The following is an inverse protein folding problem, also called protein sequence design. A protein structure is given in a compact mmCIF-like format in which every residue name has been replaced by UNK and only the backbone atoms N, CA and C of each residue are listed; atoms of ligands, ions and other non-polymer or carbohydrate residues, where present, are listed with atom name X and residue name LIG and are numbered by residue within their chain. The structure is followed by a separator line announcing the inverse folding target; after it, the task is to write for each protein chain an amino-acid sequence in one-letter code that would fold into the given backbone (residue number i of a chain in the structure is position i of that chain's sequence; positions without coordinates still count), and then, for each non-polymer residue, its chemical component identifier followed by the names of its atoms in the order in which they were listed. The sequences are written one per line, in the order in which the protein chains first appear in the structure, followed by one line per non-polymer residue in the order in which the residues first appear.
data_IF_716676393006
#
_entry.id   IF_716676393006
#
_cell.length_a   1.000
_cell.length_b   1.000
_cell.length_c   1.000
_cell.angle_alpha   90.00
_cell.angle_beta   90.00
_cell.angle_gamma   90.00
#
_symmetry.space_group_name_H-M   'P 1'
#
loop_
_entity.id
_entity.type
_entity.pdbx_description
1 polymer ?
#
# COMPACT_ATOMS: atom_id res chain seq x y z
N UNK A 1 -2.30 -7.51 -25.53
CA UNK A 1 -2.08 -8.61 -24.49
C UNK A 1 -1.63 -6.67 -23.84
N UNK A 2 -2.82 -6.07 -22.81
CA UNK A 2 -2.01 -5.78 -21.94
C UNK A 2 -2.17 -5.86 -20.39
N UNK A 3 -0.86 -6.59 -20.02
CA UNK A 3 -0.19 -6.80 -18.33
C UNK A 3 -0.64 -6.06 -17.37
N UNK A 4 -1.53 -6.32 -17.17
CA UNK A 4 -1.95 -5.03 -15.73
C UNK A 4 -0.77 -5.80 -14.91
N UNK A 5 -0.30 -4.94 -14.56
CA UNK A 5 1.14 -4.93 -13.12
C UNK A 5 0.15 -4.76 -12.21
N UNK A 6 0.08 -6.30 -11.58
CA UNK A 6 -0.27 -6.68 -10.37
C UNK A 6 0.74 -6.24 -9.28
N UNK A 7 0.56 -5.88 -7.95
CA UNK A 7 1.47 -5.36 -7.00
C UNK A 7 1.51 -5.96 -5.65
N UNK A 8 2.50 -6.55 -5.22
CA UNK A 8 2.54 -7.46 -3.81
C UNK A 8 2.67 -6.24 -2.69
N UNK A 9 1.99 -5.41 -2.31
CA UNK A 9 1.48 -5.11 -1.03
C UNK A 9 2.84 -5.49 -0.25
N UNK A 10 4.23 -4.91 0.33
CA UNK A 10 4.76 -5.51 1.62
C UNK A 10 3.94 -4.39 2.94
N UNK A 11 3.46 -5.40 3.51
CA UNK A 11 3.05 -5.48 4.92
C UNK A 11 4.31 -5.03 5.60
N UNK A 12 4.03 -3.86 6.16
CA UNK A 12 5.38 -3.12 6.66
C UNK A 12 4.41 -1.95 8.02
N UNK A 13 5.27 -2.20 9.27
CA UNK A 13 5.12 -1.47 10.37
C UNK A 13 5.76 -0.27 10.24
N UNK A 14 4.94 0.64 11.20
CA UNK A 14 5.65 2.40 10.10
C UNK A 14 6.65 2.49 10.68
N UNK A 15 7.25 1.47 11.63
CA UNK A 15 9.52 2.14 11.89
C UNK A 15 10.07 1.37 10.73
N UNK A 16 9.37 0.00 9.90
CA UNK A 16 10.22 -0.32 9.11
C UNK A 16 9.77 0.28 7.78
N UNK A 17 8.41 0.71 7.81
CA UNK A 17 8.67 2.18 6.76
C UNK A 17 9.92 3.24 6.93
N UNK A 18 10.15 3.71 7.85
CA UNK A 18 10.58 4.77 8.36
C UNK A 18 11.99 4.65 8.37
N UNK A 19 12.53 3.31 8.38
CA UNK A 19 13.43 2.44 8.10
C UNK A 19 14.28 2.43 6.78
N UNK A 20 13.03 1.95 6.03
CA UNK A 20 13.01 1.99 4.42
C UNK A 20 13.41 3.20 3.65
N UNK A 21 12.51 4.29 4.32
CA UNK A 21 12.43 5.95 3.75
C UNK A 21 14.59 6.91 4.46
N UNK A 22 14.93 5.78 5.47
CA UNK A 22 15.88 6.31 5.61
C UNK A 22 17.11 5.68 4.75
N UNK A 23 17.39 4.18 4.79
CA UNK A 23 17.95 3.65 3.58
C UNK A 23 17.95 4.34 2.48
N UNK A 24 16.33 4.58 1.82
CA UNK A 24 16.29 5.13 0.24
C UNK A 24 17.30 6.15 0.27
N UNK A 25 16.84 7.48 1.44
CA UNK A 25 17.42 8.68 1.50
C UNK A 25 19.19 8.42 1.42
N UNK A 26 19.85 7.45 2.23
CA UNK A 26 21.03 7.20 2.31
C UNK A 26 21.60 6.94 1.12
N UNK A 27 20.92 6.15 0.48
CA UNK A 27 21.41 5.10 -1.17
C UNK A 27 21.63 5.96 -2.04
N UNK A 28 20.08 7.57 -1.98
CA UNK A 28 20.76 8.11 -3.13
C UNK A 28 21.26 9.39 -2.58
N UNK A 29 21.48 9.57 -1.11
CA UNK A 29 22.37 10.98 -1.46
C UNK A 29 23.87 10.36 -1.29
N UNK A 30 24.05 9.62 -0.83
CA UNK A 30 25.45 8.73 -1.31
C UNK A 30 25.98 8.36 -2.54
N UNK A 31 25.16 8.15 -3.38
CA UNK A 31 25.05 7.44 -4.59
C UNK A 31 26.62 7.02 -5.16
N UNK A 32 26.91 8.24 -5.64
CA UNK A 32 28.18 8.79 -5.90
C UNK A 32 29.52 8.37 -5.52
N UNK A 33 29.15 8.03 -4.20
CA UNK A 33 30.22 7.86 -3.05
C UNK A 33 30.16 6.52 -3.42
N UNK A 34 29.06 5.44 -3.03
CA UNK A 34 28.73 4.22 -3.08
C UNK A 34 29.62 3.97 -4.34
N UNK A 35 28.90 4.32 -5.01
CA UNK A 35 29.23 3.74 -6.80
C UNK A 35 30.94 3.51 -6.81
N UNK A 36 31.02 5.00 -6.69
CA UNK A 36 33.03 4.77 -6.71
C UNK A 36 33.94 3.89 -6.02
N UNK A 37 33.14 3.26 -4.71
CA UNK A 37 34.35 2.57 -3.94
C UNK A 37 34.07 1.07 -3.93
N UNK A 38 32.80 1.18 -5.08
CA UNK A 38 32.85 -1.03 -5.56
C UNK A 38 31.13 -0.94 -5.87
N UNK A 39 30.02 0.11 -5.68
CA UNK A 39 29.13 -0.14 -6.06
C UNK A 39 28.43 -0.67 -5.46
N UNK A 40 26.88 -1.48 -5.74
CA UNK A 40 26.13 -2.51 -5.13
C UNK A 40 26.34 -3.97 -5.40
N UNK A 41 25.89 -4.60 -4.88
CA UNK A 41 25.99 -6.17 -4.81
C UNK A 41 24.66 -6.43 -4.94
N UNK A 42 24.11 -7.25 -6.03
CA UNK A 42 22.56 -7.66 -6.41
C UNK A 42 22.86 -8.90 -6.78
N UNK A 43 22.85 -9.89 -5.99
CA UNK A 43 22.77 -10.99 -5.55
C UNK A 43 22.11 -11.52 -4.29
N UNK A 44 20.66 -12.08 -4.65
CA UNK A 44 19.71 -12.74 -3.47
C UNK A 44 20.77 -13.64 -2.72
N UNK A 45 21.61 -14.75 -2.91
CA UNK A 45 22.22 -15.71 -2.22
C UNK A 45 23.36 -14.94 -1.13
N UNK A 46 23.88 -14.24 -1.67
CA UNK A 46 24.79 -12.98 -1.28
C UNK A 46 24.46 -12.88 0.08
N UNK A 47 23.14 -12.82 0.41
CA UNK A 47 22.62 -11.36 1.47
C UNK A 47 23.18 -12.40 2.54
N UNK A 48 22.40 -13.23 2.49
CA UNK A 48 22.09 -14.47 3.90
C UNK A 48 23.81 -15.06 4.14
N UNK A 49 25.30 -15.08 3.29
CA UNK A 49 26.19 -15.38 3.24
C UNK A 49 27.08 -13.94 3.58
N UNK A 50 26.05 -12.93 3.54
CA UNK A 50 27.16 -11.49 3.87
C UNK A 50 27.94 -11.66 4.36
N UNK A 51 29.35 -11.41 4.71
CA UNK A 51 30.62 -10.85 6.13
C UNK A 51 30.66 -9.50 5.64
N UNK A 52 30.76 -8.56 6.63
CA UNK A 52 30.47 -9.07 8.10
C UNK A 52 29.23 -8.57 8.20
N UNK A 53 29.19 -9.86 9.59
CA UNK A 53 27.44 -8.81 10.48
C UNK A 53 27.17 -8.11 10.33
N UNK A 54 25.78 -7.71 10.42
CA UNK A 54 25.04 -6.52 11.08
C UNK A 54 25.71 -5.33 11.75
N UNK A 55 26.38 -5.68 12.99
CA UNK A 55 27.14 -4.84 13.64
C UNK A 55 28.39 -3.97 13.51
N UNK A 56 29.29 -5.11 12.15
CA UNK A 56 30.54 -4.62 12.10
C UNK A 56 30.13 -4.45 10.88
N UNK A 57 29.48 -3.83 10.24
CA UNK A 57 29.25 -2.82 8.81
C UNK A 57 29.78 -1.53 9.22
N UNK A 58 29.18 -1.36 10.36
CA UNK A 58 29.41 0.59 10.49
C UNK A 58 30.70 0.81 10.94
N UNK A 59 31.78 -0.54 11.22
CA UNK A 59 33.20 0.06 11.77
C UNK A 59 33.92 -0.50 10.91
N UNK A 60 33.73 -1.58 9.58
CA UNK A 60 34.63 -1.73 8.50
C UNK A 60 33.85 -2.28 7.59
N UNK A 61 33.24 -1.07 6.50
CA UNK A 61 32.21 -1.75 5.54
C UNK A 61 33.32 -1.63 4.08
N UNK A 62 32.88 -3.06 3.71
CA UNK A 62 32.87 -3.61 2.95
C UNK A 62 32.79 -2.61 1.63
N UNK A 63 33.70 -2.86 0.32
CA UNK A 63 33.55 -1.72 -0.81
C UNK A 63 32.44 -2.11 -1.61
N UNK A 64 32.51 -3.46 -1.62
CA UNK A 64 30.78 -3.62 -2.48
C UNK A 64 30.07 -4.33 -1.67
N UNK A 65 28.60 -3.82 -1.18
CA UNK A 65 27.81 -4.91 -0.67
C UNK A 65 26.20 -4.56 -1.39
N UNK A 66 25.34 -5.34 -0.61
CA UNK A 66 23.77 -5.30 -1.07
C UNK A 66 23.27 -4.43 -0.49
N UNK A 67 22.08 -3.79 -1.04
CA UNK A 67 21.50 -2.34 -0.72
C UNK A 67 21.27 -2.47 0.82
N UNK A 68 20.61 -3.67 1.22
CA UNK A 68 20.08 -3.86 2.38
C UNK A 68 21.25 -3.83 3.41
N UNK A 69 22.27 -4.22 3.09
CA UNK A 69 23.40 -3.75 3.88
C UNK A 69 24.04 -2.58 4.45
N UNK A 70 23.73 -2.10 3.62
CA UNK A 70 23.70 0.16 4.38
C UNK A 70 22.87 0.33 4.88
N UNK A 71 21.87 -0.59 5.65
CA UNK A 71 21.25 -0.15 6.62
C UNK A 71 21.87 0.56 8.32
N UNK A 72 23.05 -0.33 8.90
CA UNK A 72 23.72 0.48 9.56
C UNK A 72 24.40 1.64 9.26
N UNK A 73 24.99 1.43 8.12
CA UNK A 73 25.40 2.79 7.76
C UNK A 73 24.58 4.29 7.60
N UNK A 74 23.44 3.91 7.40
CA UNK A 74 21.92 4.68 7.40
C UNK A 74 21.52 5.07 8.48
N UNK A 75 22.11 4.57 9.70
CA UNK A 75 21.91 4.83 11.00
C UNK A 75 20.64 3.69 11.77
N UNK A 76 20.59 2.89 11.15
CA UNK A 76 19.02 1.83 11.65
C UNK A 76 19.98 0.32 12.30
N UNK A 77 20.34 0.84 13.33
CA UNK A 77 21.32 0.08 14.54
C UNK A 77 20.56 -1.27 14.51
N UNK A 78 21.75 -2.15 14.02
CA UNK A 78 21.75 -3.57 14.57
C UNK A 78 21.77 -3.81 16.13
N UNK A 79 20.66 -4.92 16.60
CA UNK A 79 21.03 -5.41 18.00
C UNK A 79 22.22 -6.19 18.20
N UNK A 80 22.97 -6.53 18.94
CA UNK A 80 24.07 -7.24 19.57
C UNK A 80 23.36 -8.74 18.62
N UNK A 81 24.09 -9.12 18.18
CA UNK A 81 23.96 -10.53 17.83
C UNK A 81 23.10 -10.90 16.82
N UNK A 82 22.44 -9.75 16.16
CA UNK A 82 21.67 -10.15 14.97
C UNK A 82 22.61 -10.45 13.79
N UNK A 83 21.76 -12.01 13.22
CA UNK A 83 22.72 -11.82 12.05
C UNK A 83 21.97 -11.09 10.31
N UNK A 84 22.15 -11.51 9.43
CA UNK A 84 21.71 -10.22 8.57
C UNK A 84 20.01 -10.56 8.55
N UNK A 85 19.61 -12.14 8.22
CA UNK A 85 18.19 -12.47 8.50
C UNK A 85 16.81 -11.64 9.80
N UNK A 86 17.69 -11.60 10.82
CA UNK A 86 17.19 -11.35 12.23
C UNK A 86 17.02 -10.13 11.95
N UNK A 87 18.30 -9.53 11.04
CA UNK A 87 18.14 -7.89 10.92
C UNK A 87 17.18 -7.11 10.13
N UNK A 88 17.28 -7.51 8.74
CA UNK A 88 15.99 -7.63 7.43
C UNK A 88 14.82 -7.78 8.23
N UNK A 89 14.70 -8.80 9.11
CA UNK A 89 13.29 -9.27 9.28
C UNK A 89 12.58 -7.66 10.63
N UNK A 90 13.22 -7.90 11.63
CA UNK A 90 13.10 -6.54 12.33
C UNK A 90 12.90 -5.35 11.24
N UNK A 91 14.32 -4.71 10.91
CA UNK A 91 14.55 -3.67 10.37
C UNK A 91 13.52 -3.20 9.59
N UNK A 92 13.46 -3.89 8.56
CA UNK A 92 12.92 -3.39 7.19
C UNK A 92 11.68 -4.89 6.99
N UNK A 93 10.68 -5.79 7.85
CA UNK A 93 10.09 -6.52 7.67
C UNK A 93 10.52 -7.47 6.59
N UNK A 94 11.54 -7.95 6.15
CA UNK A 94 12.06 -8.32 5.46
C UNK A 94 12.11 -10.20 5.50
N UNK A 95 11.54 -11.09 5.19
CA UNK A 95 12.11 -12.48 5.35
C UNK A 95 13.26 -12.52 4.16
N UNK A 96 14.39 -13.00 4.46
CA UNK A 96 15.12 -13.32 3.70
C UNK A 96 15.28 -14.97 2.97
N UNK A 97 13.57 -15.21 3.04
CA UNK A 97 13.34 -16.89 2.52
C UNK A 97 13.34 -17.04 0.78
N UNK A 98 13.06 -17.45 0.26
CA UNK A 98 13.54 -17.64 -1.37
C UNK A 98 12.68 -16.64 -1.92
N UNK A 99 11.55 -16.34 -1.62
CA UNK A 99 10.61 -15.76 -1.87
C UNK A 99 9.94 -14.83 -1.90
N UNK A 100 10.86 -13.61 -0.53
CA UNK A 100 10.28 -12.18 -0.42
C UNK A 100 10.07 -11.18 -1.48
N UNK A 101 8.97 -11.07 -1.85
CA UNK A 101 8.57 -10.04 -2.96
C UNK A 101 9.38 -9.14 -2.82
N UNK A 102 9.74 -8.63 -1.92
CA UNK A 102 10.78 -7.14 -1.72
C UNK A 102 11.80 -7.45 -2.19
N UNK A 103 12.43 -8.41 -1.09
CA UNK A 103 13.82 -8.97 -1.65
C UNK A 103 14.59 -9.10 -2.66
N UNK A 104 13.42 -10.04 -3.15
CA UNK A 104 14.06 -10.18 -4.89
C UNK A 104 13.60 -9.05 -5.96
N UNK A 105 12.45 -8.28 -5.75
CA UNK A 105 12.94 -7.28 -6.57
C UNK A 105 14.25 -6.19 -5.99
N UNK A 106 14.43 -5.97 -4.77
CA UNK A 106 15.69 -4.98 -4.72
C UNK A 106 16.95 -5.64 -5.02
N UNK A 107 16.50 -6.82 -4.51
CA UNK A 107 18.15 -7.29 -5.15
C UNK A 107 18.48 -8.52 -6.05
N UNK A 108 17.05 -8.40 -7.30
CA UNK A 108 17.39 -8.95 -8.61
C UNK A 108 18.55 -9.05 -9.48
N UNK A 109 19.35 -9.62 -9.69
CA UNK A 109 20.39 -9.48 -10.56
C UNK A 109 20.33 -8.89 -12.11
N UNK A 110 18.37 -8.57 -12.21
CA UNK A 110 18.73 -7.80 -13.46
C UNK A 110 19.14 -6.28 -13.32
N UNK A 111 19.19 -6.00 -11.93
CA UNK A 111 19.00 -4.58 -11.93
C UNK A 111 20.91 -4.02 -11.65
N UNK A 112 21.91 -5.44 -11.49
CA UNK A 112 23.32 -5.20 -12.20
C UNK A 112 23.68 -5.25 -13.77
N UNK A 113 22.17 -5.29 -14.44
CA UNK A 113 22.58 -5.86 -16.00
C UNK A 113 21.80 -3.80 -16.31
N UNK A 114 20.87 -3.62 -15.82
CA UNK A 114 20.15 -2.17 -16.74
C UNK A 114 20.28 -1.24 -15.53
N UNK A 115 20.67 -1.14 -14.11
CA UNK A 115 20.40 0.12 -13.51
C UNK A 115 20.81 -0.62 -11.96
N UNK A 116 22.34 -0.63 -12.15
CA UNK A 116 23.57 -0.88 -10.76
C UNK A 116 23.55 0.11 -9.60
N UNK A 117 23.28 1.29 -10.25
CA UNK A 117 23.43 2.18 -9.25
C UNK A 117 23.38 2.49 -8.07
N UNK A 118 23.35 3.04 -6.96
CA UNK A 118 22.81 3.31 -5.43
C UNK A 118 21.32 4.16 -5.67
N UNK A 119 21.74 5.26 -6.60
CA UNK A 119 20.60 5.64 -6.78
C UNK A 119 19.34 4.96 -7.44
N UNK A 120 19.61 4.03 -8.23
CA UNK A 120 18.54 3.12 -8.70
C UNK A 120 17.69 2.27 -7.29
N UNK A 121 18.95 1.85 -6.50
CA UNK A 121 18.11 0.93 -5.27
C UNK A 121 17.63 1.68 -4.25
N UNK A 122 17.97 3.13 -4.30
CA UNK A 122 17.47 3.84 -3.46
C UNK A 122 15.84 4.51 -4.17
N UNK A 123 15.79 4.67 -4.98
CA UNK A 123 14.51 4.32 -5.50
C UNK A 123 13.64 3.89 -6.09
N UNK A 124 14.34 2.08 -6.33
CA UNK A 124 13.13 1.21 -6.43
C UNK A 124 12.65 1.17 -4.99
N UNK A 125 13.51 1.21 -3.73
CA UNK A 125 13.19 1.33 -2.10
C UNK A 125 11.44 2.16 -2.63
N UNK A 126 11.17 3.54 -2.92
CA UNK A 126 10.75 4.88 -2.98
C UNK A 126 9.66 4.29 -3.85
N UNK A 127 9.87 3.36 -4.89
CA UNK A 127 8.48 2.96 -5.63
C UNK A 127 7.97 1.51 -5.19
N UNK A 128 8.42 0.79 -4.37
CA UNK A 128 7.49 -0.01 -3.59
C UNK A 128 6.78 0.88 -2.60
N UNK A 129 7.43 1.68 -1.63
CA UNK A 129 6.86 2.54 -0.65
C UNK A 129 5.69 2.95 -0.94
N UNK A 130 5.65 3.32 -2.42
CA UNK A 130 4.02 4.02 -2.95
C UNK A 130 3.14 3.49 -3.84
N UNK A 131 3.76 1.90 -4.66
CA UNK A 131 3.19 1.38 -5.53
C UNK A 131 3.22 -0.08 -5.03
N UNK A 132 3.80 -0.61 -3.93
CA UNK A 132 4.41 -1.91 -3.61
C UNK A 132 5.19 -2.51 -4.85
N UNK A 133 5.45 -4.05 -4.58
CA UNK A 133 6.29 -4.64 -5.47
C UNK A 133 5.85 -5.44 -6.54
N UNK A 134 5.94 -5.42 -8.10
CA UNK A 134 5.61 -5.84 -9.10
C UNK A 134 5.36 -7.60 -8.54
N UNK A 135 4.12 -8.04 -9.32
CA UNK A 135 4.18 -8.99 -9.92
C UNK A 135 4.68 -10.17 -10.04
N UNK A 136 5.19 -9.54 -11.35
CA UNK A 136 6.43 -10.11 -11.70
C UNK A 136 7.74 -9.95 -11.71
N UNK A 137 7.88 -9.79 -10.32
CA UNK A 137 9.42 -9.59 -9.42
C UNK A 137 9.67 -11.28 -9.43
N UNK A 138 9.29 -12.47 -9.83
CA UNK A 138 9.77 -13.44 -9.58
C UNK A 138 10.39 -13.84 -10.97
N UNK A 139 9.58 -13.35 -12.45
CA UNK A 139 10.72 -13.51 -13.73
C UNK A 139 11.25 -12.61 -13.86
N UNK A 140 11.22 -10.90 -13.15
CA UNK A 140 12.25 -9.95 -12.96
C UNK A 140 13.65 -10.96 -12.39
N UNK A 141 13.51 -10.94 -11.24
CA UNK A 141 14.52 -11.62 -10.58
C UNK A 141 15.53 -13.17 -11.39
N UNK A 142 14.45 -14.09 -12.24
CA UNK A 142 14.76 -14.81 -13.44
C UNK A 142 15.37 -14.22 -14.65
N UNK A 143 15.45 -13.01 -14.69
CA UNK A 143 15.55 -12.04 -16.04
C UNK A 143 14.83 -13.18 -16.83
N UNK A 144 13.74 -13.05 -16.83
CA UNK A 144 13.08 -14.32 -17.60
C UNK A 144 11.51 -12.85 -18.25
N UNK A 145 11.62 -11.95 -17.18
CA UNK A 145 10.12 -10.66 -17.60
C UNK A 145 10.36 -10.21 -19.04
N UNK A 146 9.32 -10.25 -19.37
CA UNK A 146 8.99 -9.61 -20.85
C UNK A 146 8.31 -8.16 -20.73
N UNK A 147 8.50 -7.91 -19.61
CA UNK A 147 7.61 -6.39 -19.24
C UNK A 147 8.76 -5.74 -19.64
N UNK A 148 8.84 -4.39 -20.13
CA UNK A 148 9.61 -3.29 -21.01
C UNK A 148 10.17 -2.62 -19.71
N UNK A 149 11.13 -3.54 -18.42
CA UNK A 149 12.04 -2.12 -17.61
C UNK A 149 13.51 -2.42 -18.35
N UNK A 150 13.80 -2.80 -19.66
CA UNK A 150 14.91 -3.08 -20.03
C UNK A 150 14.76 -2.08 -21.20
N UNK A 151 13.68 -1.37 -21.78
CA UNK A 151 13.23 -0.44 -23.26
C UNK A 151 12.22 0.72 -22.49
N UNK A 152 11.87 0.90 -21.49
CA UNK A 152 10.39 1.64 -21.81
C UNK A 152 10.79 3.01 -20.65
N UNK A 153 11.66 2.65 -19.75
CA UNK A 153 11.41 3.91 -18.30
C UNK A 153 10.99 4.11 -17.49
N UNK A 154 9.88 2.50 -17.45
CA UNK A 154 9.05 2.56 -16.82
C UNK A 154 8.77 3.13 -15.31
N UNK A 155 10.23 2.65 -14.58
CA UNK A 155 10.04 3.11 -12.78
C UNK A 155 10.08 4.88 -13.03
N UNK A 156 11.48 5.02 -14.08
CA UNK A 156 11.47 6.33 -14.60
C UNK A 156 10.36 7.58 -14.74
N UNK A 157 9.42 6.83 -15.47
CA UNK A 157 8.02 7.45 -15.85
C UNK A 157 7.47 7.49 -15.05
N UNK A 158 7.30 6.56 -14.42
CA UNK A 158 6.21 6.58 -13.07
C UNK A 158 6.57 7.02 -11.62
N UNK A 159 7.83 7.97 -11.88
CA UNK A 159 8.45 8.60 -11.07
C UNK A 159 8.76 10.40 -11.37
N UNK A 160 7.92 10.56 -13.19
CA UNK A 160 8.17 11.50 -13.62
C UNK A 160 9.36 11.97 -13.84
N UNK A 161 10.63 11.33 -14.24
CA UNK A 161 11.60 11.14 -14.56
C UNK A 161 11.94 11.34 -16.21
N UNK A 162 12.59 12.61 -16.68
CA UNK A 162 12.73 12.07 -18.39
C UNK A 162 14.58 11.48 -18.11
N UNK A 163 14.62 10.19 -18.70
CA UNK A 163 16.18 9.39 -18.62
C UNK A 163 17.06 10.72 -19.83
N UNK A 164 17.51 11.83 -19.32
CA UNK A 164 18.17 12.52 -19.99
C UNK A 164 19.80 12.24 -19.72
N UNK A 165 20.47 11.66 -20.63
CA UNK A 165 22.00 11.77 -20.72
C UNK A 165 23.18 13.16 -20.62
N UNK A 166 22.64 13.27 -18.99
CA UNK A 166 23.08 14.92 -18.55
C UNK A 166 23.50 14.94 -16.90
N UNK A 167 24.99 14.29 -16.95
CA UNK A 167 25.22 14.77 -15.31
C UNK A 167 24.44 15.77 -14.52
N UNK A 168 23.53 14.97 -13.70
CA UNK A 168 23.01 15.53 -12.55
C UNK A 168 23.71 16.17 -11.38
N UNK A 169 23.79 17.50 -11.21
CA UNK A 169 24.70 17.53 -9.97
C UNK A 169 23.95 17.03 -8.69
N UNK A 170 24.56 16.05 -7.89
CA UNK A 170 24.51 15.15 -7.14
C UNK A 170 24.84 16.60 -5.75
N UNK A 171 23.64 17.44 -5.49
CA UNK A 171 23.24 18.10 -3.85
C UNK A 171 21.87 18.51 -3.83
N UNK A 172 20.48 18.23 -3.48
CA UNK A 172 19.41 18.41 -3.18
C UNK A 172 18.49 17.21 -3.65
N UNK A 173 17.85 16.54 -2.99
CA UNK A 173 16.89 16.04 -2.95
C UNK A 173 15.72 16.66 -4.03
N UNK A 174 15.37 15.95 -5.44
CA UNK A 174 14.53 16.28 -6.40
C UNK A 174 13.16 16.30 -5.99
N UNK A 175 12.65 17.60 -6.00
CA UNK A 175 11.10 17.53 -5.54
C UNK A 175 10.33 16.46 -6.33
N UNK A 176 10.55 15.58 -7.31
CA UNK A 176 10.22 14.42 -7.40
C UNK A 176 10.22 13.18 -6.64
N UNK A 177 11.10 13.16 -6.04
CA UNK A 177 11.43 11.95 -5.58
C UNK A 177 10.20 11.94 -4.11
N UNK A 178 9.35 10.83 -4.63
CA UNK A 178 7.82 11.11 -3.79
C UNK A 178 8.41 10.57 -1.91
N UNK A 179 10.16 10.93 -1.63
CA UNK A 179 9.83 10.35 -0.35
C UNK A 179 10.03 11.72 0.53
N UNK A 180 10.05 13.11 -0.26
CA UNK A 180 9.91 13.97 0.76
C UNK A 180 8.28 14.53 1.32
N UNK A 181 7.08 13.84 0.30
CA UNK A 181 6.05 13.72 0.13
C UNK A 181 5.70 12.60 0.89
N UNK A 182 6.49 11.29 0.98
CA UNK A 182 6.13 9.78 2.15
C UNK A 182 6.75 10.82 3.59
N UNK A 183 7.46 11.24 3.64
CA UNK A 183 8.28 11.75 5.10
C UNK A 183 7.53 13.09 5.50
N UNK A 184 6.86 13.79 4.85
CA UNK A 184 6.14 14.72 5.27
C UNK A 184 4.37 14.10 5.80
N UNK A 185 4.04 13.15 5.15
CA UNK A 185 2.84 12.65 5.40
C UNK A 185 2.83 12.20 6.19
N UNK A 186 4.32 11.32 6.68
CA UNK A 186 4.19 10.61 8.17
C UNK A 186 4.30 11.78 9.05
N UNK A 187 5.40 12.75 8.88
CA UNK A 187 5.46 13.63 9.84
C UNK A 187 4.27 14.08 10.04
N UNK A 188 3.09 14.51 9.42
CA UNK A 188 2.03 15.32 9.56
C UNK A 188 1.02 14.18 10.19
N UNK A 189 1.15 13.01 10.46
CA UNK A 189 0.15 12.26 11.45
C UNK A 189 0.29 12.54 12.81
N UNK A 190 -0.36 13.16 13.15
CA UNK A 190 -0.64 13.59 15.04
C UNK A 190 -1.41 12.57 15.64
N UNK A 191 -2.66 12.23 14.95
CA UNK A 191 -3.52 11.12 15.88
C UNK A 191 -2.99 9.85 15.90
N UNK A 192 -3.25 9.43 17.09
CA UNK A 192 -3.25 8.28 17.58
C UNK A 192 -3.93 7.72 19.09
N UNK A 193 -4.07 6.86 19.64
CA UNK A 193 -5.06 6.34 20.50
C UNK A 193 -5.48 7.06 21.64
N UNK A 194 -4.08 7.88 22.24
CA UNK A 194 -4.89 8.75 23.11
C UNK A 194 -5.26 10.22 23.09
N UNK A 195 -5.69 10.60 21.45
CA UNK A 195 -5.58 11.95 21.55
C UNK A 195 -6.87 12.11 20.55
N UNK A 196 -7.03 10.45 19.73
CA UNK A 196 -7.85 11.02 18.75
C UNK A 196 -9.53 11.47 19.58
N UNK A 197 -10.20 10.61 20.46
CA UNK A 197 -11.26 11.11 21.56
C UNK A 197 -11.07 12.84 21.84
N UNK A 198 -10.21 13.21 21.97
CA UNK A 198 -10.58 14.51 22.21
C UNK A 198 -10.26 15.60 21.15
N UNK A 199 -9.61 14.90 20.10
CA UNK A 199 -9.58 15.50 18.86
C UNK A 199 -11.27 15.61 18.17
N UNK A 200 -11.65 14.80 18.27
CA UNK A 200 -13.32 14.39 17.65
C UNK A 200 -14.34 15.77 18.46
N UNK A 201 -13.96 16.00 19.71
CA UNK A 201 -14.81 16.71 20.47
C UNK A 201 -14.23 18.34 20.10
N UNK A 202 -12.65 18.85 20.12
CA UNK A 202 -12.17 19.99 20.33
C UNK A 202 -13.15 20.21 18.88
N UNK A 203 -12.53 19.70 17.59
CA UNK A 203 -13.07 19.93 16.20
C UNK A 203 -14.56 20.27 15.76
N UNK A 204 -15.31 19.93 17.18
CA UNK A 204 -16.85 19.55 17.30
C UNK A 204 -17.67 18.96 15.98
N UNK A 205 -16.57 17.93 16.02
CA UNK A 205 -16.96 16.61 15.29
C UNK A 205 -17.58 15.31 16.15
N UNK A 206 -17.18 15.93 17.15
CA UNK A 206 -18.27 14.61 18.37
C UNK A 206 -18.61 15.23 19.73
N UNK A 207 -19.91 14.85 19.75
CA UNK A 207 -20.36 14.74 21.71
C UNK A 207 -19.61 14.16 22.33
N UNK A 208 -19.14 14.03 23.66
CA UNK A 208 -18.44 12.73 24.44
C UNK A 208 -19.55 11.64 23.88
N UNK A 209 -20.78 12.01 24.14
CA UNK A 209 -21.75 10.62 24.23
C UNK A 209 -22.00 10.03 22.81
N UNK A 210 -21.68 10.79 21.73
CA UNK A 210 -21.76 10.73 20.59
C UNK A 210 -19.82 9.84 19.64
N UNK A 211 -19.46 9.67 20.61
CA UNK A 211 -18.56 8.60 20.72
C UNK A 211 -18.49 7.32 21.10
N UNK A 212 -18.26 6.19 20.62
CA UNK A 212 -18.45 4.91 21.48
C UNK A 212 -17.43 3.73 19.95
N UNK A 213 -16.79 2.75 21.10
CA UNK A 213 -15.84 1.70 20.49
C UNK A 213 -16.40 0.58 21.10
N UNK A 214 -15.96 -0.46 20.58
CA UNK A 214 -15.98 -1.58 20.70
C UNK A 214 -15.19 -2.34 21.70
N UNK A 215 -15.71 -3.19 22.38
CA UNK A 215 -14.89 -4.01 23.66
C UNK A 215 -13.62 -5.19 23.13
N UNK A 216 -12.93 -4.71 23.82
CA UNK A 216 -11.96 -6.27 23.25
C UNK A 216 -12.50 -7.59 22.90
N UNK A 217 -13.74 -7.76 23.61
CA UNK A 217 -14.19 -9.38 23.35
C UNK A 217 -14.82 -9.51 21.97
N UNK A 218 -15.50 -7.98 21.22
CA UNK A 218 -16.18 -7.72 20.11
C UNK A 218 -14.95 -7.70 19.26
N UNK A 219 -13.80 -7.07 19.69
CA UNK A 219 -12.43 -6.91 18.03
C UNK A 219 -11.97 -8.43 18.32
N UNK A 220 -12.07 -9.19 19.69
CA UNK A 220 -11.52 -10.57 19.18
C UNK A 220 -12.97 -11.66 18.22
N UNK A 221 -13.83 -11.22 18.08
CA UNK A 221 -15.35 -11.85 17.42
C UNK A 221 -15.28 -11.24 16.19
N UNK A 222 -14.67 -10.26 16.22
CA UNK A 222 -14.12 -9.38 14.77
C UNK A 222 -13.03 -10.42 14.18
N UNK A 223 -11.81 -10.37 15.40
CA UNK A 223 -10.42 -10.99 14.45
C UNK A 223 -10.94 -12.47 14.11
N UNK A 224 -12.16 -13.20 14.73
CA UNK A 224 -12.37 -14.69 14.38
C UNK A 224 -12.25 -14.77 13.09
N UNK A 225 -13.51 -13.64 12.56
CA UNK A 225 -14.09 -13.34 11.08
C UNK A 225 -13.35 -13.10 9.93
N UNK A 226 -12.42 -12.49 10.50
CA UNK A 226 -11.91 -11.59 9.55
C UNK A 226 -9.96 -11.96 9.28
N UNK A 227 -9.75 -12.18 10.54
CA UNK A 227 -8.27 -12.08 10.82
C UNK A 227 -7.47 -11.38 11.47
N UNK A 228 -6.35 -11.35 11.90
CA UNK A 228 -6.26 -11.00 12.77
C UNK A 228 -5.78 -9.24 12.57
N UNK A 229 -6.00 -8.08 13.36
CA UNK A 229 -6.10 -6.82 13.07
C UNK A 229 -4.65 -6.45 13.94
N UNK A 230 -4.23 -5.58 13.16
CA UNK A 230 -3.05 -4.30 13.68
C UNK A 230 -3.55 -4.00 14.67
N UNK A 231 -2.88 -3.67 15.81
CA UNK A 231 -3.06 -2.89 17.10
C UNK A 231 -3.48 -1.59 16.78
N UNK A 232 -3.19 -0.72 15.63
CA UNK A 232 -3.63 0.29 15.39
C UNK A 232 -5.19 0.66 14.83
N UNK A 233 -4.94 -0.30 14.14
CA UNK A 233 -6.73 -0.49 13.95
C UNK A 233 -7.70 -1.17 14.97
N UNK A 234 -7.53 -2.04 15.80
CA UNK A 234 -8.41 -2.57 17.17
C UNK A 234 -7.88 -1.07 17.90
N UNK A 235 -7.11 -0.32 18.38
CA UNK A 235 -6.92 1.17 19.04
C UNK A 235 -8.30 2.02 18.39
N UNK A 236 -8.18 2.22 16.89
CA UNK A 236 -9.28 3.11 16.57
C UNK A 236 -10.51 2.47 16.42
N UNK A 237 -11.08 0.76 16.28
CA UNK A 237 -11.81 0.22 16.98
C UNK A 237 -12.24 0.14 18.27
N UNK A 238 -11.64 0.48 19.13
CA UNK A 238 -11.63 0.48 20.88
C UNK A 238 -12.39 1.96 21.25
N UNK A 239 -12.11 3.47 20.08
CA UNK A 239 -12.46 4.44 20.57
C UNK A 239 -14.08 4.88 19.64
N UNK A 240 -13.76 4.44 18.31
CA UNK A 240 -14.70 4.97 17.73
C UNK A 240 -15.64 3.90 16.78
N UNK A 241 -15.50 2.57 17.08
CA UNK A 241 -15.70 1.40 15.99
C UNK A 241 -17.11 1.65 16.03
N UNK A 242 -18.18 1.91 16.97
CA UNK A 242 -19.90 2.02 16.83
C UNK A 242 -20.10 3.19 16.57
N UNK A 243 -19.72 4.54 16.81
CA UNK A 243 -20.31 5.60 16.40
C UNK A 243 -19.09 6.65 16.59
N UNK A 244 -18.82 7.98 16.02
CA UNK A 244 -18.04 8.81 16.05
C UNK A 244 -18.21 9.93 15.72
N UNK A 245 -19.93 10.23 16.18
CA UNK A 245 -20.82 11.91 15.55
C UNK A 245 -20.56 12.20 14.10
N UNK A 246 -19.89 13.10 13.82
CA UNK A 246 -19.84 13.93 12.32
C UNK A 246 -18.76 13.32 11.41
N UNK A 247 -17.95 12.56 12.09
CA UNK A 247 -16.86 12.04 11.42
C UNK A 247 -17.12 11.84 10.23
N UNK A 248 -17.98 10.85 10.04
CA UNK A 248 -18.49 10.28 8.55
C UNK A 248 -19.79 10.48 8.22
N UNK A 249 -20.68 10.86 7.00
CA UNK A 249 -21.81 10.28 6.42
C UNK A 249 -22.03 8.36 6.41
N UNK A 250 -22.70 7.78 7.81
CA UNK A 250 -22.65 6.89 7.89
C UNK A 250 -23.87 5.97 6.37
N UNK A 251 -24.48 6.97 5.77
CA UNK A 251 -24.97 6.75 4.72
C UNK A 251 -24.09 6.48 3.34
N UNK A 252 -22.86 7.14 3.03
CA UNK A 252 -21.93 7.25 2.16
C UNK A 252 -20.62 6.47 2.80
N UNK A 253 -20.31 6.36 3.89
CA UNK A 253 -19.10 5.38 4.81
C UNK A 253 -19.53 4.49 5.49
N UNK A 254 -19.14 3.63 5.19
CA UNK A 254 -19.03 2.25 6.12
C UNK A 254 -18.06 1.78 6.69
N UNK A 255 -17.49 2.43 7.82
CA UNK A 255 -16.59 2.62 8.37
C UNK A 255 -16.80 1.27 10.17
N UNK A 256 -17.62 1.50 10.34
CA UNK A 256 -18.28 1.00 11.89
C UNK A 256 -18.09 -0.48 12.05
N UNK A 257 -18.04 -1.06 12.88
CA UNK A 257 -18.14 -2.81 13.53
C UNK A 257 -18.88 -3.23 12.57
N UNK A 258 -20.38 -2.99 12.73
CA UNK A 258 -21.47 -3.53 12.42
C UNK A 258 -22.00 -3.91 10.91
N UNK A 259 -21.27 -2.65 10.33
CA UNK A 259 -21.33 -2.83 8.77
C UNK A 259 -19.71 -3.41 8.04
N UNK A 260 -18.89 -3.81 8.93
CA UNK A 260 -17.52 -4.03 8.19
C UNK A 260 -17.62 -5.69 8.04
N UNK A 261 -18.22 -6.53 8.40
CA UNK A 261 -19.37 -7.91 8.27
C UNK A 261 -19.39 -8.05 6.44
N UNK A 262 -20.39 -7.02 6.29
CA UNK A 262 -21.25 -6.87 4.87
C UNK A 262 -20.02 -5.83 4.42
N UNK A 263 -18.97 -5.15 4.76
CA UNK A 263 -17.85 -4.82 3.87
C UNK A 263 -16.84 -5.73 3.32
N UNK A 264 -16.45 -6.52 4.38
CA UNK A 264 -15.56 -7.82 4.18
C UNK A 264 -16.04 -8.43 2.81
N UNK A 265 -17.53 -9.02 3.00
CA UNK A 265 -18.02 -9.92 2.05
C UNK A 265 -18.21 -9.37 0.67
N UNK A 266 -18.31 -7.93 0.73
CA UNK A 266 -18.51 -7.45 -0.78
C UNK A 266 -17.45 -7.15 -1.27
N UNK A 267 -16.07 -6.78 -0.65
CA UNK A 267 -14.72 -6.38 -0.82
C UNK A 267 -14.55 -7.91 -1.56
N UNK A 268 -14.46 -9.00 -0.95
CA UNK A 268 -14.29 -10.97 -1.12
C UNK A 268 -14.97 -11.23 -2.59
N UNK A 269 -16.43 -10.65 -2.75
CA UNK A 269 -17.01 -10.82 -3.76
C UNK A 269 -16.44 -9.83 -4.88
N UNK A 270 -16.24 -9.02 -4.42
CA UNK A 270 -15.40 -7.86 -5.69
C UNK A 270 -14.27 -8.52 -6.21
N UNK A 271 -13.58 -8.64 -5.06
CA UNK A 271 -12.36 -9.61 -5.32
C UNK A 271 -12.18 -10.69 -6.48
N UNK A 272 -13.26 -11.43 -6.11
CA UNK A 272 -13.32 -12.66 -7.31
C UNK A 272 -13.89 -12.27 -8.34
N UNK A 273 -14.72 -11.58 -8.84
CA UNK A 273 -15.13 -11.13 -10.10
C UNK A 273 -13.91 -10.15 -10.28
N UNK A 274 -13.16 -9.11 -10.28
CA UNK A 274 -11.97 -9.16 -10.13
C UNK A 274 -11.09 -9.40 -11.03
N UNK A 275 -10.33 -10.61 -10.00
CA UNK A 275 -9.62 -11.70 -10.91
C UNK A 275 -10.70 -12.45 -11.69
N UNK A 276 -10.84 -12.91 -11.99
CA UNK A 276 -11.90 -13.67 -13.08
C UNK A 276 -12.00 -13.01 -14.17
N UNK A 277 -11.49 -11.10 -14.04
CA UNK A 277 -11.59 -10.20 -15.18
C UNK A 277 -10.42 -9.82 -15.52
N UNK A 278 -9.36 -10.35 -14.85
CA UNK A 278 -7.76 -10.14 -15.22
C UNK A 278 -7.46 -8.23 -14.22
N UNK A 279 -7.94 -7.95 -13.29
CA UNK A 279 -8.04 -7.32 -12.58
C UNK A 279 -6.62 -7.60 -11.46
N UNK A 280 -5.85 -5.56 -11.27
CA UNK A 280 -4.86 -5.94 -9.99
C UNK A 280 -5.72 -7.04 -9.03
N UNK A 281 -3.89 -8.01 -8.57
CA UNK A 281 -4.39 -8.85 -7.56
C UNK A 281 -4.99 -8.28 -5.95
N UNK A 282 -5.64 -9.16 -5.00
CA UNK A 282 -5.83 -8.41 -4.05
C UNK A 282 -5.18 -9.16 -2.96
N UNK A 283 -4.14 -9.03 -1.98
CA UNK A 283 -3.68 -9.41 -1.06
C UNK A 283 -4.52 -10.65 0.00
N UNK A 284 -4.27 -12.16 -0.10
CA UNK A 284 -5.14 -13.01 0.29
C UNK A 284 -5.36 -12.70 1.52
N UNK A 285 -4.25 -11.96 2.76
CA UNK A 285 -4.35 -11.25 3.85
C UNK A 285 -5.47 -9.89 4.16
N UNK A 286 -5.98 -9.59 2.43
CA UNK A 286 -6.82 -8.13 3.10
C UNK A 286 -7.65 -8.04 3.74
N UNK A 287 -8.01 -7.31 5.08
CA UNK A 287 -8.93 -6.98 5.79
C UNK A 287 -10.15 -5.81 4.93
N UNK A 288 -10.43 -5.95 4.72
CA UNK A 288 -11.52 -4.12 4.57
C UNK A 288 -12.15 -3.93 5.46
N UNK A 289 -11.91 -2.24 5.76
CA UNK A 289 -12.19 -2.13 6.94
C UNK A 289 -13.19 -0.66 6.72
N UNK A 290 -13.43 -0.38 5.23
CA UNK A 290 -14.74 0.58 4.92
C UNK A 290 -14.66 0.48 3.64
N UNK A 291 -15.92 1.05 3.27
CA UNK A 291 -16.32 1.23 1.75
C UNK A 291 -17.42 2.57 1.58
N UNK A 292 -16.87 3.07 0.52
CA UNK A 292 -17.85 4.27 -0.11
C UNK A 292 -19.02 4.05 -0.66
N UNK A 293 -20.16 4.13 -0.58
CA UNK A 293 -21.47 3.31 -0.94
C UNK A 293 -21.85 1.73 -1.37
N UNK A 294 -20.80 1.02 -0.32
CA UNK A 294 -20.49 0.14 -0.75
C UNK A 294 -19.69 -0.88 -2.12
N UNK A 295 -18.67 0.68 -2.77
CA UNK A 295 -18.43 0.55 -3.51
C UNK A 295 -16.80 0.89 -3.17
N UNK A 296 -15.70 1.24 -4.02
CA UNK A 296 -14.63 1.14 -3.88
C UNK A 296 -14.00 0.99 -2.38
N UNK A 297 -13.42 0.07 -2.14
CA UNK A 297 -13.81 -1.05 -0.49
C UNK A 297 -11.96 -0.35 -0.16
N UNK A 298 -12.14 0.45 1.15
CA UNK A 298 -10.58 0.19 1.78
C UNK A 298 -10.16 -0.94 2.22
N UNK A 299 -9.00 -1.34 2.30
CA UNK A 299 -8.60 -2.39 3.53
C UNK A 299 -6.98 -2.39 3.97
N UNK A 300 -6.71 -2.68 4.96
CA UNK A 300 -5.61 -3.16 5.31
C UNK A 300 -5.13 -4.78 5.41
N UNK A 301 -3.30 -4.69 5.51
CA UNK A 301 -3.43 -5.95 5.91
C UNK A 301 -3.27 -6.63 7.12
N UNK A 302 -3.67 -8.48 7.19
CA UNK A 302 -3.58 -8.97 8.53
C UNK A 302 -2.24 -8.94 9.46
N UNK A 303 -2.47 -8.84 10.88
CA UNK A 303 -1.28 -9.04 11.51
C UNK A 303 -0.99 -10.62 11.37
N UNK A 304 -0.18 -11.11 10.45
CA UNK A 304 0.33 -12.26 10.79
C UNK A 304 1.04 -13.24 11.62
N UNK A 305 0.16 -13.42 12.25
CA UNK A 305 0.96 -14.56 13.42
C UNK A 305 1.24 -15.62 13.44
N UNK A 306 1.24 -16.14 12.55
CA UNK A 306 1.62 -17.45 12.01
C UNK A 306 3.09 -17.22 11.61
N UNK A 307 3.36 -16.73 10.80
CA UNK A 307 5.17 -16.62 10.61
C UNK A 307 5.93 -14.82 10.94
N UNK A 308 5.32 -13.98 11.48
CA UNK A 308 5.75 -13.01 11.35
C UNK A 308 5.77 -12.15 13.13
N UNK A 309 6.50 -11.44 13.18
CA UNK A 309 6.25 -10.39 14.83
C UNK A 309 5.22 -9.26 14.70
N UNK A 310 4.10 -9.51 15.62
CA UNK A 310 2.72 -8.40 15.16
C UNK A 310 3.59 -7.49 14.58
N UNK A 311 2.89 -6.48 13.66
CA UNK A 311 3.33 -5.17 13.58
C UNK A 311 2.66 -3.68 13.90
N UNK A 312 1.79 -3.72 14.76
CA UNK A 312 1.42 -2.63 15.39
C UNK A 312 0.51 -1.34 14.52
N UNK A 313 0.70 -2.03 13.27
CA UNK A 313 0.15 -0.63 12.28
C UNK A 313 0.37 -1.54 10.91
N UNK A 314 -0.45 -0.68 10.21
CA UNK A 314 -0.84 -1.19 8.31
C UNK A 314 -1.14 0.05 7.90
N UNK A 315 -0.59 0.00 6.53
CA UNK A 315 -1.25 0.89 5.34
C UNK A 315 -2.70 0.80 4.89
N UNK A 316 -2.74 1.69 4.41
CA UNK A 316 -4.39 1.74 3.96
C UNK A 316 -4.52 1.74 2.80
N UNK A 317 -4.55 0.97 1.92
CA UNK A 317 -5.15 0.58 0.24
C UNK A 317 -6.83 0.82 0.15
N UNK A 318 -7.10 1.57 -1.40
CA UNK A 318 -8.27 1.82 -1.61
C UNK A 318 -8.12 0.86 -3.02
N UNK A 319 -9.01 -0.41 -3.01
CA UNK A 319 -9.56 -0.57 -4.22
C UNK A 319 -10.13 0.47 -5.30
N UNK A 320 -9.85 1.06 -6.40
CA UNK A 320 -10.70 1.39 -7.10
C UNK A 320 -11.84 0.70 -8.06
N UNK A 321 -13.40 0.45 -7.70
CA UNK A 321 -14.24 -0.35 -8.23
C UNK A 321 -14.13 0.28 -9.89
N UNK A 322 -13.91 1.25 -10.52
CA UNK A 322 -14.65 1.67 -11.93
C UNK A 322 -12.86 1.42 -12.68
N UNK A 323 -11.68 1.43 -12.24
CA UNK A 323 -10.41 1.35 -12.46
C UNK A 323 -9.75 -0.23 -12.32
N UNK A 324 -10.35 -0.78 -11.71
CA UNK A 324 -9.92 -2.32 -10.97
C UNK A 324 -8.52 -2.12 -10.20
N UNK A 325 -8.04 -0.67 -10.34
CA UNK A 325 -6.46 -0.41 -9.59
C UNK A 325 -7.06 -0.63 -7.98
N UNK A 326 -5.22 -0.80 -7.55
CA UNK A 326 -5.13 -0.93 -6.30
C UNK A 326 -4.14 0.34 -5.74
N UNK A 327 -4.84 1.26 -4.71
CA UNK A 327 -3.31 2.19 -4.84
C UNK A 327 -3.55 2.53 -3.21
N UNK A 328 -1.75 2.62 -2.67
CA UNK A 328 -2.00 3.17 -1.09
C UNK A 328 -2.69 4.36 -1.15
N UNK A 329 -3.65 5.04 -0.30
CA UNK A 329 -4.01 6.00 0.01
C UNK A 329 -3.91 6.72 1.52
N UNK A 330 -3.20 5.88 2.20
CA UNK A 330 -2.41 6.21 3.52
C UNK A 330 -1.18 5.24 3.93
N UNK A 331 -0.49 5.88 4.20
CA UNK A 331 0.77 5.13 5.11
C UNK A 331 0.58 4.38 6.10
N UNK A 332 -0.61 4.76 6.79
CA UNK A 332 -0.89 4.21 8.45
C UNK A 332 -2.65 4.10 8.61
N UNK A 333 -3.08 3.14 9.46
CA UNK A 333 -4.30 3.41 10.19
C UNK A 333 -4.66 4.64 10.45
N UNK A 334 -3.27 5.24 11.10
CA UNK A 334 -4.03 6.56 12.11
C UNK A 334 -4.23 7.48 11.02
N UNK A 335 -3.17 7.99 10.27
CA UNK A 335 -3.08 8.88 8.81
C UNK A 335 -4.35 8.65 7.98
N UNK A 336 -5.36 7.71 7.63
CA UNK A 336 -6.24 7.25 7.45
C UNK A 336 -7.91 8.01 7.92
N UNK A 337 -7.37 7.49 9.26
CA UNK A 337 -8.58 8.34 10.19
C UNK A 337 -8.16 10.24 10.55
N UNK A 338 -6.91 10.32 10.22
CA UNK A 338 -6.96 11.86 10.48
C UNK A 338 -7.59 12.24 8.54
N UNK A 339 -6.97 11.84 7.90
CA UNK A 339 -7.68 12.38 6.53
C UNK A 339 -9.55 12.17 6.57
N UNK A 340 -9.93 11.16 7.51
CA UNK A 340 -11.28 10.77 7.76
C UNK A 340 -11.79 12.65 8.74
N UNK A 341 -11.47 12.89 9.75
CA UNK A 341 -11.52 13.76 10.51
C UNK A 341 -11.28 15.29 9.52
N UNK A 342 -9.94 15.29 8.93
CA UNK A 342 -9.76 16.70 7.73
C UNK A 342 -11.03 16.94 7.06
N UNK A 343 -11.77 15.71 6.45
CA UNK A 343 -12.95 15.77 5.31
C UNK A 343 -13.99 16.16 6.54
N UNK A 344 -14.62 15.74 7.79
CA UNK A 344 -15.08 15.99 8.41
C UNK A 344 -15.08 17.67 8.83
N UNK A 345 -13.72 18.32 9.04
CA UNK A 345 -13.63 19.67 9.38
C UNK A 345 -14.23 20.55 7.99
N UNK A 346 -14.30 20.13 6.99
CA UNK A 346 -14.60 20.46 5.71
C UNK A 346 -15.76 20.93 5.59
N UNK A 347 -16.51 19.87 6.04
CA UNK A 347 -17.53 19.49 5.79
C UNK A 347 -18.74 20.33 6.62
N UNK A 348 -17.96 20.42 7.66
CA UNK A 348 -18.61 21.19 8.92
C UNK A 348 -18.52 22.64 8.99
N UNK A 349 -17.36 23.02 8.26
CA UNK A 349 -17.07 24.44 8.11
C UNK A 349 -18.07 24.82 6.65
N UNK A 350 -18.31 24.11 5.93
CA UNK A 350 -18.93 23.96 4.47
C UNK A 350 -21.09 24.12 5.19
N UNK A 351 -21.08 23.25 6.13
CA UNK A 351 -22.27 23.86 6.48
C UNK A 351 -23.51 23.00 5.83
N UNK A 352 -22.47 21.37 5.47
CA UNK A 352 -23.33 20.94 4.90
C UNK A 352 -23.54 19.59 5.85
N UNK A 353 -25.21 19.47 5.79
CA UNK A 353 -25.61 19.13 6.55
C UNK A 353 -25.28 17.23 6.82
N UNK A 354 -25.38 17.01 8.01
CA UNK A 354 -24.83 15.66 8.11
C UNK A 354 -26.25 14.58 7.74
N UNK A 355 -25.86 13.32 7.09
CA UNK A 355 -27.32 12.20 7.27
C UNK A 355 -26.73 10.97 8.06
N UNK A 356 -26.26 11.09 9.11
CA UNK A 356 -25.85 10.32 10.31
C UNK A 356 -27.45 9.90 10.94
N UNK A 357 -27.41 8.31 9.91
CA UNK A 357 -28.70 7.62 10.56
C UNK A 357 -28.38 6.81 12.05
N UNK A 358 -27.21 7.15 12.56
CA UNK A 358 -26.70 6.49 14.04
C UNK A 358 -27.21 7.66 15.05
N UNK A 359 -27.85 8.40 14.81
CA UNK A 359 -28.79 9.35 15.59
C UNK A 359 -30.09 8.95 15.83
N UNK A 360 -30.40 7.59 15.77
CA UNK A 360 -31.99 6.88 16.70
C UNK A 360 -31.87 6.09 15.32
N UNK A 361 -31.50 5.02 15.66
CA UNK A 361 -31.59 3.39 15.27
C UNK A 361 -32.61 3.24 13.76
N UNK A 362 -31.93 3.37 12.99
CA UNK A 362 -32.42 2.06 12.15
C UNK A 362 -31.58 1.18 11.29
N UNK A 363 -31.25 -0.30 11.13
CA UNK A 363 -30.82 -1.29 11.04
C UNK A 363 -30.61 -1.94 9.32
N UNK A 364 -31.20 -0.72 8.84
CA UNK A 364 -31.28 -1.19 7.09
C UNK A 364 -30.45 -0.06 6.38
N UNK A 365 -29.45 -1.01 5.25
CA UNK A 365 -28.96 -0.11 4.62
C UNK A 365 -29.70 0.56 3.44
N UNK A 366 -29.49 1.85 3.55
CA UNK A 366 -30.20 2.61 2.41
C UNK A 366 -30.65 2.39 1.24
N UNK A 367 -31.78 2.87 0.89
CA UNK A 367 -32.27 2.15 -0.38
C UNK A 367 -31.70 2.87 -1.29
N UNK A 368 -31.09 4.50 -0.97
CA UNK A 368 -30.18 4.74 -2.38
C UNK A 368 -28.64 3.95 -2.70
N UNK A 369 -28.37 2.90 -1.38
CA UNK A 369 -26.89 1.79 -1.77
C UNK A 369 -27.77 0.89 -2.99
N UNK A 370 -28.95 0.54 -2.66
CA UNK A 370 -29.75 -0.97 -3.63
C UNK A 370 -29.74 0.12 -4.87
N UNK A 371 -30.46 1.35 -4.90
CA UNK A 371 -30.40 2.11 -6.11
C UNK A 371 -29.55 2.42 -6.74
N UNK A 372 -28.19 3.13 -6.08
CA UNK A 372 -27.03 2.61 -6.93
C UNK A 372 -26.06 1.65 -7.12
N UNK A 373 -26.47 0.59 -6.74
CA UNK A 373 -26.14 -0.96 -7.30
C UNK A 373 -26.58 -1.02 -8.16
N UNK A 374 -27.86 -0.82 -8.32
CA UNK A 374 -28.69 -1.48 -9.38
C UNK A 374 -28.87 -0.70 -10.72
N UNK A 375 -27.78 0.73 -10.42
CA UNK A 375 -27.52 1.53 -11.59
C UNK A 375 -26.49 1.35 -12.14
N UNK A 376 -25.55 1.23 -11.32
CA UNK A 376 -24.03 1.41 -11.81
C UNK A 376 -24.10 -0.43 -12.39
N UNK A 377 -24.85 -1.10 -12.12
CA UNK A 377 -25.23 -2.55 -12.44
C UNK A 377 -25.55 -2.77 -14.07
N UNK A 378 -26.68 -1.80 -14.18
CA UNK A 378 -27.18 -1.49 -15.29
C UNK A 378 -26.19 -0.61 -16.39
N UNK A 379 -25.55 0.41 -16.18
CA UNK A 379 -24.66 0.94 -17.01
C UNK A 379 -23.29 -0.19 -17.07
N UNK A 380 -23.17 -0.79 -16.47
CA UNK A 380 -22.48 -2.09 -16.60
C UNK A 380 -22.83 -2.84 -17.53
N UNK A 381 -23.84 -3.41 -17.54
CA UNK A 381 -24.44 -4.29 -18.40
C UNK A 381 -24.55 -3.66 -20.12
N UNK A 382 -24.99 -2.70 -20.21
CA UNK A 382 -24.92 -1.14 -21.01
C UNK A 382 -23.93 -1.57 -22.02
N UNK A 383 -22.81 -0.83 -20.98
CA UNK A 383 -21.27 -0.97 -21.25
C UNK A 383 -20.43 -2.50 -22.11
N UNK A 384 -21.17 -3.53 -21.38
CA UNK A 384 -20.84 -5.17 -21.96
C UNK A 384 -21.05 -5.15 -23.36
N UNK A 385 -22.71 -4.83 -23.40
CA UNK A 385 -23.36 -5.12 -24.51
C UNK A 385 -22.87 -4.44 -25.74
N UNK A 386 -22.36 -3.06 -25.41
CA UNK A 386 -21.71 -2.10 -26.59
C UNK A 386 -20.68 -3.07 -26.91
N UNK A 387 -19.39 -2.90 -25.84
CA UNK A 387 -18.23 -3.93 -26.30
C UNK A 387 -18.23 -5.58 -26.91
N UNK A 388 -19.56 -6.42 -26.57
CA UNK A 388 -20.28 -7.53 -27.41
C UNK A 388 -20.35 -6.76 -28.37
N UNK A 389 -21.15 -5.85 -28.87
CA UNK A 389 -21.56 -5.28 -30.48
C UNK A 389 -20.29 -5.07 -31.23
N UNK A 390 -19.43 -4.18 -30.47
CA UNK A 390 -18.32 -3.75 -31.26
C UNK A 390 -17.46 -4.65 -31.50
N UNK A 391 -17.04 -5.80 -31.15
CA UNK A 391 -16.81 -7.04 -31.75
C UNK A 391 -16.98 -7.98 -32.63
N UNK A 392 -18.78 -8.19 -32.40
CA UNK A 392 -19.47 -8.78 -33.53
C UNK A 392 -19.35 -8.00 -34.63
N UNK A 393 -19.28 -6.41 -34.86
CA UNK A 393 -19.40 -5.80 -35.83
C UNK A 393 -18.20 -5.80 -36.24
N UNK A 394 -17.02 -6.08 -35.54
CA UNK A 394 -15.47 -5.98 -36.10
C UNK A 394 -15.23 -7.15 -36.75
N UNK A 395 -15.82 -8.86 -36.03
CA UNK A 395 -15.33 -9.91 -36.88
C UNK A 395 -16.10 -10.02 -38.27
N UNK A 396 -17.38 -9.66 -38.26
CA UNK A 396 -18.34 -9.58 -39.31
C UNK A 396 -17.84 -8.41 -40.28
N UNK A 397 -17.27 -7.92 -40.32
CA UNK A 397 -16.65 -6.49 -41.42
C UNK A 397 -15.32 -7.79 -41.82
N UNK A 398 -14.49 -8.36 -40.92
CA UNK A 398 -13.06 -8.80 -41.31
C UNK A 398 -13.66 -9.63 -41.96
N UNK A 399 -14.44 -10.52 -41.47
CA UNK A 399 -14.89 -11.74 -42.24
C UNK A 399 -15.81 -11.70 -43.37
N UNK A 400 -16.44 -9.91 -43.89
CA UNK A 400 -16.74 -9.88 -45.22
C UNK A 400 -15.51 -9.15 -45.84
N UNK A 401 -14.36 -8.76 -45.91
CA UNK A 401 -13.20 -8.40 -46.13
C UNK A 401 -12.56 -9.63 -46.84
N UNK A 402 -12.55 -10.71 -45.90
CA UNK A 402 -11.66 -11.41 -46.54
C UNK A 402 -12.78 -12.83 -47.21
N UNK A 403 -14.00 -12.43 -47.73
CA UNK A 403 -14.68 -12.97 -48.57
C UNK A 403 -14.71 -12.13 -49.74
N UNK A 404 -14.23 -10.83 -49.92
CA UNK A 404 -14.39 -9.90 -50.94
C UNK A 404 -13.46 -8.95 -51.94
N UNK A 405 -12.42 -9.70 -50.99
CA UNK A 405 -10.89 -9.64 -51.93
C UNK A 405 -10.15 -10.81 -51.06
#
# INVERSE_FOLDING_TARGET
MRDRYEHHFHEQTVEQYDNFLTLARYLVVNAGKIDAAGGLLFDRAYMLDFEPMPEGIAAHPPAAMPPLAYGPLAGIVALPGEDWQDYCQRAFGIEIRPYDPFCLWLQSPLWARTEPSALGAGLRIVYVLDLGVPHDHVEISMGQAWTDYDDSGFLWDKLDMAPDAGTLPLRQWPEWIGAPTLNARRAAITLNADNLRQTLIEHGIARPEDIAGVSQEEIRQLEFTTGALPRSYRQVLSVIGRRAGRLVDDRELQIYVDQLLEVNRMGRERRAEWEAEGGDPFPEDAIFIGARYGMAPWFILQDSRAHHHPRGDSPVFLFDTDTGKVGQVSISVWGWVEGLVRDAEIFIAEGIPEKNARRGHRTELPPLAMKYKQQAQRDRNITIAMMAGAVLLGVTLYLIYRLTT
#
